data_IF_724528552294
#
_entry.id   IF_724528552294
#
_cell.length_a   1.000
_cell.length_b   1.000
_cell.length_c   1.000
_cell.angle_alpha   90.00
_cell.angle_beta   90.00
_cell.angle_gamma   90.00
#
_symmetry.space_group_name_H-M   'P 1'
#
loop_
_entity.id
_entity.type
_entity.pdbx_description
1 polymer ?
#
# COMPACT_ATOMS: atom_id res chain seq x y z
N UNK A 1 -43.51 51.79 73.10
CA UNK A 1 -43.60 52.37 71.91
C UNK A 1 -42.09 52.07 71.29
N UNK A 2 -42.78 51.07 70.82
CA UNK A 2 -41.36 50.72 69.54
C UNK A 2 -41.70 49.41 68.83
N UNK A 3 -42.71 48.98 69.24
CA UNK A 3 -43.64 48.08 68.23
C UNK A 3 -44.69 48.00 67.09
N UNK A 4 -44.28 49.30 66.91
CA UNK A 4 -45.21 49.00 65.56
C UNK A 4 -44.62 49.65 64.31
N UNK A 5 -43.85 49.69 63.74
CA UNK A 5 -42.69 50.57 62.47
C UNK A 5 -41.77 49.44 62.12
N UNK A 6 -42.05 47.36 62.78
CA UNK A 6 -41.34 46.80 62.09
C UNK A 6 -41.93 46.08 61.14
N UNK A 7 -43.41 45.92 61.33
CA UNK A 7 -44.57 45.43 60.71
C UNK A 7 -44.67 46.30 59.02
N UNK A 8 -44.50 47.84 59.22
CA UNK A 8 -44.37 48.78 58.35
C UNK A 8 -43.17 48.27 57.22
N UNK A 9 -42.38 48.17 57.64
CA UNK A 9 -40.77 47.97 57.01
C UNK A 9 -40.90 46.35 56.46
N UNK A 10 -41.63 45.59 56.82
CA UNK A 10 -41.44 44.17 56.63
C UNK A 10 -42.73 44.23 55.44
N UNK A 11 -43.47 44.89 55.25
CA UNK A 11 -44.73 44.72 54.31
C UNK A 11 -44.19 45.52 53.37
N UNK A 12 -43.25 46.55 53.27
CA UNK A 12 -42.59 47.14 52.26
C UNK A 12 -41.28 46.67 51.40
N UNK A 13 -40.80 45.85 52.00
CA UNK A 13 -39.48 44.45 51.64
C UNK A 13 -40.22 43.69 50.97
N UNK A 14 -41.27 43.03 51.06
CA UNK A 14 -42.58 41.77 50.65
C UNK A 14 -42.76 42.56 48.96
N UNK A 15 -43.44 43.64 48.99
CA UNK A 15 -43.67 44.07 47.92
C UNK A 15 -42.81 44.85 46.39
N UNK A 16 -41.37 44.56 46.83
CA UNK A 16 -40.15 45.04 46.21
C UNK A 16 -39.83 43.61 45.62
N UNK A 17 -40.07 42.40 46.42
CA UNK A 17 -39.69 41.06 45.67
C UNK A 17 -40.32 40.42 44.44
N UNK A 18 -41.91 40.99 43.91
CA UNK A 18 -42.85 40.05 43.27
C UNK A 18 -42.64 41.04 41.81
N UNK A 19 -41.87 42.04 41.14
CA UNK A 19 -41.59 42.77 40.51
C UNK A 19 -40.05 42.16 39.74
N UNK A 20 -39.77 41.45 40.23
CA UNK A 20 -39.03 40.34 39.38
C UNK A 20 -39.69 38.91 38.60
N UNK A 21 -40.57 39.83 37.84
CA UNK A 21 -40.74 38.87 36.08
C UNK A 21 -39.31 39.48 35.55
N UNK A 22 -38.58 38.18 35.31
CA UNK A 22 -37.70 38.11 34.93
C UNK A 22 -38.48 37.79 33.18
N UNK A 23 -38.45 38.86 32.64
CA UNK A 23 -38.89 38.39 31.30
C UNK A 23 -38.90 37.02 30.97
N UNK A 24 -39.33 36.05 30.28
CA UNK A 24 -39.20 34.63 29.95
C UNK A 24 -38.61 34.97 28.87
N UNK A 25 -37.23 35.23 28.74
CA UNK A 25 -36.50 35.41 27.26
C UNK A 25 -36.21 33.90 26.67
N UNK A 26 -36.59 32.69 27.52
CA UNK A 26 -35.75 31.31 27.19
C UNK A 26 -37.05 31.10 25.66
N UNK A 27 -37.80 31.75 25.03
CA UNK A 27 -38.68 31.84 24.30
C UNK A 27 -38.18 32.75 22.98
N UNK A 28 -37.14 34.13 23.26
CA UNK A 28 -37.13 34.77 22.31
C UNK A 28 -36.06 34.64 21.50
N UNK A 29 -36.32 34.54 20.02
CA UNK A 29 -35.77 34.04 18.76
C UNK A 29 -36.17 32.51 18.46
N UNK A 30 -36.77 32.03 19.01
CA UNK A 30 -37.46 31.04 18.96
C UNK A 30 -38.08 30.69 17.26
N UNK A 31 -37.72 29.89 16.43
CA UNK A 31 -38.79 29.78 15.30
C UNK A 31 -40.25 29.17 15.52
N UNK A 32 -41.40 29.19 14.44
CA UNK A 32 -42.52 28.40 14.69
C UNK A 32 -41.77 27.14 14.05
N UNK A 33 -42.39 25.66 13.86
CA UNK A 33 -42.10 25.01 12.96
C UNK A 33 -42.30 25.01 11.92
N UNK A 34 -40.74 24.48 11.03
CA UNK A 34 -40.39 24.64 9.87
C UNK A 34 -39.88 22.70 9.21
N UNK A 35 -40.33 22.99 8.02
CA UNK A 35 -39.91 21.44 7.09
C UNK A 35 -38.83 21.86 5.99
N UNK A 36 -37.93 20.79 6.12
CA UNK A 36 -36.74 21.36 5.24
C UNK A 36 -36.22 19.62 5.22
N UNK A 37 -35.44 19.05 3.63
CA UNK A 37 -34.58 18.50 3.22
C UNK A 37 -33.19 18.34 4.12
N UNK A 38 -32.89 17.21 4.70
CA UNK A 38 -31.74 17.69 6.15
C UNK A 38 -30.51 17.82 4.76
N UNK A 39 -30.54 17.22 3.72
CA UNK A 39 -29.54 16.98 2.93
C UNK A 39 -30.02 17.93 1.87
N UNK A 40 -30.21 19.23 1.63
CA UNK A 40 -30.89 19.91 0.47
C UNK A 40 -29.68 20.55 -0.22
N UNK A 41 -30.34 20.91 -1.68
CA UNK A 41 -29.92 21.12 -3.02
C UNK A 41 -28.67 19.77 -3.24
N UNK A 42 -27.70 19.99 -3.53
CA UNK A 42 -27.38 18.90 -4.54
C UNK A 42 -26.37 17.95 -3.57
N UNK A 43 -27.12 16.79 -3.53
CA UNK A 43 -26.87 15.69 -2.70
C UNK A 43 -26.50 14.26 -3.30
N UNK A 44 -24.73 14.16 -3.32
CA UNK A 44 -24.07 13.35 -4.28
C UNK A 44 -24.21 12.15 -3.34
N UNK A 45 -24.98 11.04 -3.96
CA UNK A 45 -24.95 9.64 -3.04
C UNK A 45 -24.52 8.77 -3.75
N UNK A 46 -23.66 8.05 -2.67
CA UNK A 46 -22.68 6.76 -3.55
C UNK A 46 -23.72 5.46 -3.37
N UNK A 47 -24.14 4.91 -4.46
CA UNK A 47 -24.67 3.90 -4.92
C UNK A 47 -24.29 2.77 -5.15
N UNK A 48 -24.42 1.46 -4.43
CA UNK A 48 -23.74 0.39 -4.85
C UNK A 48 -24.11 -0.67 -5.35
N UNK A 49 -23.59 -0.93 -6.75
CA UNK A 49 -24.57 -1.96 -8.00
C UNK A 49 -24.57 -3.06 -7.25
N UNK A 50 -25.74 -3.12 -6.73
CA UNK A 50 -26.18 -4.49 -6.05
C UNK A 50 -27.73 -4.87 -6.67
N UNK A 51 -27.76 -4.50 -7.63
CA UNK A 51 -29.16 -4.35 -8.13
C UNK A 51 -30.16 -3.66 -8.29
N UNK A 52 -30.49 -3.53 -6.80
CA UNK A 52 -30.92 -2.38 -6.15
C UNK A 52 -30.12 -1.75 -4.89
N UNK A 53 -30.69 -0.83 -4.46
CA UNK A 53 -30.59 0.24 -3.36
C UNK A 53 -31.17 1.05 -3.37
N UNK A 54 -31.38 0.82 -1.53
CA UNK A 54 -32.53 1.38 -1.15
C UNK A 54 -31.67 2.78 -0.25
N UNK A 55 -32.31 4.22 -0.44
CA UNK A 55 -31.63 5.25 -0.34
C UNK A 55 -33.05 5.94 0.41
N UNK A 56 -32.69 6.33 1.70
CA UNK A 56 -33.81 7.17 2.48
C UNK A 56 -33.26 8.45 2.65
N UNK A 57 -34.51 9.21 2.11
CA UNK A 57 -33.98 10.78 1.86
C UNK A 57 -35.09 11.34 3.30
N UNK A 58 -33.95 12.45 4.12
CA UNK A 58 -35.01 12.93 5.47
C UNK A 58 -35.37 13.89 5.57
N UNK A 59 -36.54 14.06 5.62
CA UNK A 59 -37.15 15.32 5.86
C UNK A 59 -37.21 15.31 7.61
N UNK A 60 -36.54 17.10 7.72
CA UNK A 60 -36.93 17.17 9.41
C UNK A 60 -38.26 18.06 9.75
N UNK A 61 -38.74 18.23 10.36
CA UNK A 61 -39.34 19.26 11.42
C UNK A 61 -38.94 20.00 12.53
N UNK A 62 -38.54 21.19 12.45
CA UNK A 62 -38.04 21.72 13.76
C UNK A 62 -38.67 23.22 13.57
N UNK A 63 -38.70 23.25 15.06
CA UNK A 63 -39.64 24.76 15.29
C UNK A 63 -39.81 24.30 17.14
N UNK A 64 -40.82 25.00 17.43
CA UNK A 64 -41.34 25.21 18.60
C UNK A 64 -42.72 25.09 18.74
N UNK A 65 -43.37 24.95 17.85
CA UNK A 65 -45.08 24.85 17.22
C UNK A 65 -45.31 24.16 17.78
N UNK A 66 -44.73 22.60 17.89
CA UNK A 66 -45.61 21.55 17.87
C UNK A 66 -46.95 20.99 17.42
N UNK A 67 -46.41 21.68 15.54
CA UNK A 67 -47.63 21.21 14.68
C UNK A 67 -47.45 19.82 14.48
N UNK A 68 -48.85 19.18 14.40
CA UNK A 68 -49.05 18.58 13.09
C UNK A 68 -48.55 18.87 11.34
N UNK A 69 -47.98 17.97 10.76
CA UNK A 69 -48.62 18.11 9.50
C UNK A 69 -48.31 16.98 8.62
N UNK A 70 -48.76 17.04 7.05
CA UNK A 70 -48.99 16.01 6.55
C UNK A 70 -48.19 16.39 5.28
N UNK A 71 -47.21 16.10 5.00
CA UNK A 71 -45.90 16.63 3.89
C UNK A 71 -46.18 15.79 2.28
N UNK A 72 -46.29 16.55 1.60
CA UNK A 72 -46.65 15.82 0.05
C UNK A 72 -45.11 15.84 -0.23
N UNK A 73 -44.18 15.03 -1.09
CA UNK A 73 -43.25 14.69 -1.87
C UNK A 73 -43.36 14.29 -3.16
N UNK A 74 -42.86 15.21 -3.73
CA UNK A 74 -42.50 14.83 -5.25
C UNK A 74 -41.64 15.34 -6.27
N UNK A 75 -41.61 14.43 -7.57
CA UNK A 75 -40.09 15.13 -8.70
C UNK A 75 -40.59 16.18 -9.03
N UNK A 76 -39.77 17.41 -9.01
CA UNK A 76 -39.92 18.69 -9.34
C UNK A 76 -39.06 18.75 -10.60
N UNK A 77 -39.28 18.81 -11.93
CA UNK A 77 -39.07 18.73 -13.34
C UNK A 77 -38.68 20.64 -13.33
N UNK A 78 -39.45 21.83 -12.95
CA UNK A 78 -38.94 23.03 -12.71
C UNK A 78 -38.13 23.17 -12.16
N UNK A 79 -37.94 22.93 -10.55
CA UNK A 79 -36.70 22.69 -9.98
C UNK A 79 -35.38 22.84 -10.83
N UNK A 80 -34.90 21.43 -11.32
CA UNK A 80 -34.18 21.20 -12.01
C UNK A 80 -34.06 21.64 -13.32
N UNK A 81 -34.59 22.17 -13.84
CA UNK A 81 -34.77 23.20 -15.02
C UNK A 81 -34.28 24.49 -14.68
N UNK A 82 -34.93 25.15 -13.62
CA UNK A 82 -34.13 26.29 -12.96
C UNK A 82 -32.87 26.04 -12.67
N UNK A 83 -32.56 25.38 -11.67
CA UNK A 83 -31.20 24.74 -11.23
C UNK A 83 -29.76 25.08 -12.44
N UNK A 84 -30.11 23.90 -13.45
CA UNK A 84 -29.53 24.28 -14.98
C UNK A 84 -29.30 25.32 -15.47
N UNK A 85 -30.38 26.37 -15.37
CA UNK A 85 -30.57 28.00 -15.75
C UNK A 85 -29.43 28.36 -15.04
N UNK A 86 -29.60 28.49 -13.59
CA UNK A 86 -28.74 29.36 -12.63
C UNK A 86 -27.40 28.64 -12.44
N UNK A 87 -27.14 27.31 -12.27
CA UNK A 87 -25.82 26.77 -11.85
C UNK A 87 -24.78 26.78 -13.49
N UNK A 88 -25.35 26.80 -14.36
CA UNK A 88 -24.75 26.29 -15.53
C UNK A 88 -24.48 24.97 -15.53
N UNK A 89 -25.09 23.85 -14.94
CA UNK A 89 -25.18 22.67 -15.10
C UNK A 89 -26.31 22.32 -16.57
N UNK A 90 -25.74 20.93 -16.74
CA UNK A 90 -26.26 20.22 -17.56
C UNK A 90 -27.30 19.01 -17.32
N UNK A 91 -27.71 18.74 -15.90
CA UNK A 91 -28.08 17.37 -15.68
C UNK A 91 -29.13 16.99 -16.42
N UNK A 92 -30.19 16.22 -16.32
CA UNK A 92 -31.10 15.52 -16.78
C UNK A 92 -31.41 15.00 -15.63
N UNK A 93 -33.08 14.57 -15.70
CA UNK A 93 -34.00 14.02 -15.04
C UNK A 93 -33.61 12.38 -14.70
N UNK A 94 -33.46 11.62 -13.67
CA UNK A 94 -33.39 10.39 -13.72
C UNK A 94 -34.77 9.45 -14.37
N UNK A 95 -34.45 8.85 -15.05
CA UNK A 95 -36.01 7.97 -16.03
C UNK A 95 -36.54 7.51 -14.74
N UNK A 96 -38.23 7.27 -14.29
CA UNK A 96 -38.58 6.65 -13.56
C UNK A 96 -38.58 5.07 -13.87
N UNK A 97 -38.26 4.76 -14.46
CA UNK A 97 -37.38 3.06 -14.67
C UNK A 97 -36.26 2.97 -13.85
N UNK A 98 -35.75 4.12 -13.55
CA UNK A 98 -34.74 3.77 -12.99
C UNK A 98 -34.60 3.84 -11.40
N UNK A 99 -35.81 4.03 -10.57
CA UNK A 99 -35.98 4.77 -8.95
C UNK A 99 -37.44 3.79 -8.92
N UNK A 100 -37.98 3.55 -7.24
CA UNK A 100 -39.17 3.70 -7.26
C UNK A 100 -39.14 4.23 -6.24
N UNK A 101 -40.31 5.35 -5.74
CA UNK A 101 -40.56 5.69 -4.22
C UNK A 101 -41.18 4.71 -3.87
N UNK A 102 -41.42 4.53 -1.89
CA UNK A 102 -42.19 3.67 -1.80
C UNK A 102 -43.75 4.93 -1.25
N UNK A 103 -43.34 6.03 -0.49
CA UNK A 103 -44.29 6.84 0.07
C UNK A 103 -44.02 8.35 -0.53
N UNK A 104 -45.28 8.99 -0.83
CA UNK A 104 -44.99 10.45 -1.66
C UNK A 104 -45.42 11.07 -0.41
N UNK A 105 -46.47 10.56 0.86
CA UNK A 105 -46.89 11.34 1.70
C UNK A 105 -46.15 11.08 3.07
N UNK A 106 -46.28 12.05 4.28
CA UNK A 106 -45.19 11.63 5.17
C UNK A 106 -46.25 12.61 6.47
N UNK A 107 -46.64 12.18 7.28
CA UNK A 107 -47.12 12.61 8.29
C UNK A 107 -46.76 12.65 9.49
N UNK A 108 -46.23 13.74 10.00
CA UNK A 108 -45.87 14.44 11.29
C UNK A 108 -46.79 14.18 12.14
N UNK A 109 -46.65 13.76 13.45
CA UNK A 109 -46.87 14.02 14.81
C UNK A 109 -46.72 15.21 15.37
N UNK A 110 -46.91 15.65 16.47
CA UNK A 110 -46.44 17.10 17.50
C UNK A 110 -45.22 16.99 17.34
N UNK A 111 -44.65 15.69 18.28
CA UNK A 111 -43.54 15.46 18.98
C UNK A 111 -42.47 14.20 17.43
N UNK A 112 -43.19 14.86 16.58
CA UNK A 112 -42.00 13.76 15.61
C UNK A 112 -40.60 14.78 15.02
N UNK A 113 -39.94 14.28 15.28
CA UNK A 113 -38.88 15.49 14.47
C UNK A 113 -38.04 14.79 13.27
N UNK A 114 -38.28 13.84 12.83
CA UNK A 114 -37.87 13.86 11.78
C UNK A 114 -38.60 12.07 10.65
N UNK A 115 -38.95 12.30 9.92
CA UNK A 115 -39.37 10.94 8.84
C UNK A 115 -38.65 10.38 7.44
N UNK A 116 -38.23 9.89 7.23
CA UNK A 116 -37.32 8.91 5.80
C UNK A 116 -38.67 8.66 4.89
N UNK A 117 -38.16 8.96 3.71
CA UNK A 117 -38.91 8.63 2.14
C UNK A 117 -37.76 7.79 1.48
N UNK A 118 -38.12 6.17 1.90
CA UNK A 118 -37.19 5.27 1.19
C UNK A 118 -37.69 5.49 -0.66
N UNK A 119 -36.53 5.76 -1.14
CA UNK A 119 -36.26 5.09 -2.37
C UNK A 119 -35.57 4.21 -2.48
N UNK A 120 -36.28 3.50 -3.63
CA UNK A 120 -35.23 2.08 -4.21
C UNK A 120 -34.61 2.50 -5.73
N UNK A 121 -33.62 2.24 -5.74
CA UNK A 121 -32.71 2.63 -7.20
C UNK A 121 -32.26 1.35 -7.67
N UNK A 122 -32.65 1.20 -9.06
CA UNK A 122 -32.25 -0.13 -9.45
C UNK A 122 -30.78 0.62 -10.33
N UNK A 123 -30.06 0.01 -9.80
CA UNK A 123 -28.31 0.29 -10.04
C UNK A 123 -27.73 -0.23 -11.44
N UNK A 124 -28.52 -0.93 -12.17
CA UNK A 124 -27.89 -1.74 -13.42
C UNK A 124 -28.82 -0.24 -14.27
N UNK A 125 -29.94 0.36 -14.38
CA UNK A 125 -30.20 0.72 -15.25
C UNK A 125 -29.86 2.19 -15.16
N UNK A 126 -29.56 2.52 -13.66
CA UNK A 126 -29.06 4.08 -13.85
C UNK A 126 -27.11 3.88 -14.16
N UNK A 127 -26.40 2.64 -14.15
CA UNK A 127 -25.43 2.31 -14.59
C UNK A 127 -25.12 2.29 -16.19
N UNK A 128 -26.74 2.43 -16.93
CA UNK A 128 -26.03 1.79 -18.50
C UNK A 128 -26.64 3.27 -18.50
N UNK A 129 -27.78 4.45 -18.01
CA UNK A 129 -28.32 5.13 -18.47
C UNK A 129 -26.44 6.30 -18.00
N UNK A 130 -25.85 6.34 -17.43
CA UNK A 130 -25.07 7.50 -17.13
C UNK A 130 -23.63 7.12 -17.91
N UNK A 131 -23.16 5.82 -17.73
CA UNK A 131 -21.62 5.84 -18.28
C UNK A 131 -21.18 5.66 -17.15
N UNK A 132 -20.03 5.65 -17.35
CA UNK A 132 -18.66 5.04 -15.93
C UNK A 132 -18.76 6.53 -15.57
N UNK A 133 -18.49 7.06 -14.61
CA UNK A 133 -18.38 8.28 -13.53
C UNK A 133 -18.81 9.35 -14.14
N UNK A 134 -20.06 9.83 -14.68
CA UNK A 134 -21.23 10.54 -15.42
C UNK A 134 -22.24 10.67 -14.46
N UNK A 135 -22.06 12.08 -13.79
CA UNK A 135 -22.63 12.58 -12.45
C UNK A 135 -23.92 13.47 -13.58
N UNK A 136 -24.68 12.70 -14.47
CA UNK A 136 -25.21 13.39 -15.43
C UNK A 136 -27.03 13.58 -15.34
N UNK A 137 -27.56 11.98 -14.76
CA UNK A 137 -28.86 11.80 -14.41
C UNK A 137 -29.58 12.23 -12.60
N UNK A 138 -30.33 13.07 -12.40
CA UNK A 138 -30.72 13.70 -10.98
C UNK A 138 -32.01 13.11 -10.64
N UNK A 139 -32.62 12.91 -9.64
CA UNK A 139 -33.60 13.14 -9.19
C UNK A 139 -34.01 14.80 -8.00
N UNK A 140 -34.62 15.23 -8.96
CA UNK A 140 -35.22 16.60 -8.27
C UNK A 140 -36.32 16.49 -7.38
N UNK A 141 -35.76 16.62 -5.67
CA UNK A 141 -37.18 16.13 -4.91
C UNK A 141 -37.62 17.30 -4.40
N UNK A 142 -38.55 17.59 -4.18
CA UNK A 142 -39.51 18.82 -3.67
C UNK A 142 -40.43 18.13 -2.14
N UNK A 143 -40.44 19.07 -0.80
CA UNK A 143 -41.50 18.64 -0.12
C UNK A 143 -42.36 19.91 -0.01
N UNK A 144 -43.84 19.36 0.12
CA UNK A 144 -44.84 20.84 0.55
C UNK A 144 -45.75 20.20 1.39
N UNK A 145 -46.15 21.57 2.66
CA UNK A 145 -46.99 21.01 3.65
C UNK A 145 -48.40 21.08 3.02
N UNK A 146 -49.31 19.95 3.16
CA UNK A 146 -50.55 20.27 2.89
C UNK A 146 -51.17 21.33 3.51
N UNK A 147 -51.88 22.07 3.25
CA UNK A 147 -52.80 23.51 3.37
C UNK A 147 -51.54 24.70 3.59
N UNK A 148 -50.47 24.41 3.14
CA UNK A 148 -49.65 25.35 3.39
C UNK A 148 -49.35 25.55 4.79
N UNK A 149 -49.38 24.70 5.76
CA UNK A 149 -49.25 24.71 7.28
C UNK A 149 -47.96 25.03 7.66
N UNK A 150 -47.49 24.08 7.20
CA UNK A 150 -45.54 24.69 7.43
C UNK A 150 -44.74 24.84 6.05
N UNK A 151 -43.81 25.84 6.44
CA UNK A 151 -42.94 26.27 5.73
C UNK A 151 -41.26 25.77 5.63
N UNK A 152 -40.58 25.80 4.52
CA UNK A 152 -38.97 25.73 5.09
C UNK A 152 -38.71 27.49 4.96
N UNK A 153 -37.66 27.51 6.24
CA UNK A 153 -37.41 28.54 5.89
C UNK A 153 -36.57 29.83 5.14
N UNK A 154 -35.82 28.54 3.86
CA UNK A 154 -35.82 29.34 2.74
C UNK A 154 -35.97 28.05 1.69
N UNK A 155 -36.72 29.13 0.69
CA UNK A 155 -37.30 28.04 -0.05
C UNK A 155 -36.73 27.15 -0.54
N UNK A 156 -35.04 26.84 -0.90
CA UNK A 156 -34.19 25.99 -1.54
C UNK A 156 -33.85 25.19 -0.37
N UNK A 157 -34.58 24.92 0.68
CA UNK A 157 -34.12 23.73 2.13
C UNK A 157 -35.55 22.83 2.00
N UNK A 158 -36.59 23.38 1.15
CA UNK A 158 -37.84 22.34 0.62
C UNK A 158 -37.12 21.80 -0.74
N UNK A 159 -35.82 21.81 -1.45
CA UNK A 159 -35.84 20.50 -2.59
C UNK A 159 -34.31 20.49 -2.16
N UNK A 160 -34.28 19.02 -2.94
CA UNK A 160 -32.94 18.72 -3.16
C UNK A 160 -32.83 17.67 -4.40
N UNK A 161 -31.47 17.76 -5.07
CA UNK A 161 -30.64 17.03 -6.24
C UNK A 161 -30.24 16.03 -5.66
N UNK A 162 -30.93 14.58 -5.83
CA UNK A 162 -30.15 13.34 -5.61
C UNK A 162 -29.65 12.92 -6.86
N UNK A 163 -27.94 13.53 -6.82
CA UNK A 163 -27.54 12.73 -7.98
C UNK A 163 -26.56 11.14 -7.35
N UNK A 164 -26.67 10.05 -8.04
CA UNK A 164 -26.96 8.99 -7.69
C UNK A 164 -25.42 8.53 -8.42
N UNK A 165 -24.44 8.28 -7.74
CA UNK A 165 -23.14 7.93 -8.09
C UNK A 165 -23.16 6.39 -8.07
N UNK A 166 -22.61 5.90 -9.29
CA UNK A 166 -23.14 4.15 -8.67
C UNK A 166 -21.42 3.75 -9.04
N UNK A 167 -21.12 3.24 -8.03
CA UNK A 167 -19.81 2.49 -8.23
C UNK A 167 -19.95 1.20 -7.62
N UNK A 168 -19.28 -0.07 -8.79
CA UNK A 168 -19.18 -1.49 -8.11
C UNK A 168 -18.57 -1.46 -6.77
N UNK A 169 -19.33 -2.21 -6.43
CA UNK A 169 -18.68 -3.17 -5.04
C UNK A 169 -17.78 -3.49 -5.25
N UNK A 170 -16.47 -3.52 -4.78
CA UNK A 170 -14.98 -4.29 -4.93
C UNK A 170 -14.46 -4.32 -3.07
N UNK A 171 -14.14 -5.53 -3.43
CA UNK A 171 -12.67 -6.09 -2.24
C UNK A 171 -11.26 -5.65 -3.09
N UNK A 172 -10.35 -4.93 -2.47
CA UNK A 172 -9.07 -4.70 -2.94
C UNK A 172 -7.91 -4.83 -2.00
N UNK A 173 -6.48 -5.00 -2.46
CA UNK A 173 -5.65 -4.73 -1.58
C UNK A 173 -5.61 -2.74 -1.01
N UNK A 174 -4.82 -2.45 0.30
CA UNK A 174 -4.91 -1.57 0.37
C UNK A 174 -3.94 -0.44 0.00
N UNK A 175 -3.05 -1.29 -0.84
CA UNK A 175 -1.66 -0.81 -1.15
C UNK A 175 -1.07 -1.74 -2.22
N UNK A 176 -2.04 -1.81 -3.33
CA UNK A 176 -1.62 -3.05 -4.66
C UNK A 176 -0.50 -2.28 -5.23
N UNK A 177 0.20 -3.49 -6.23
CA UNK A 177 2.02 -3.23 -6.62
C UNK A 177 2.57 -3.61 -5.62
N UNK A 178 4.03 -3.08 -6.21
CA UNK A 178 5.00 -3.01 -5.40
C UNK A 178 5.52 -2.93 -3.77
N UNK A 179 5.25 -3.54 -2.95
CA UNK A 179 5.04 -3.25 -1.81
C UNK A 179 6.65 -2.48 -1.51
N UNK A 180 6.42 -1.27 -0.79
CA UNK A 180 7.78 -0.86 0.05
C UNK A 180 8.87 -1.26 0.72
N UNK A 181 8.30 -2.21 1.65
CA UNK A 181 8.59 -2.69 2.60
C UNK A 181 9.21 -4.16 2.26
N UNK A 182 10.98 -4.28 1.84
CA UNK A 182 11.65 -5.34 1.71
C UNK A 182 11.74 -6.22 2.40
N UNK A 183 11.65 -7.60 2.45
CA UNK A 183 12.08 -8.47 3.74
C UNK A 183 13.22 -8.90 3.24
N UNK A 184 14.34 -8.70 4.15
CA UNK A 184 15.36 -9.01 4.05
C UNK A 184 15.87 -10.35 5.03
N UNK A 185 16.07 -11.53 4.45
CA UNK A 185 16.59 -12.59 5.06
C UNK A 185 18.12 -12.39 5.01
N UNK A 186 19.06 -13.56 5.83
CA UNK A 186 20.72 -13.85 5.53
C UNK A 186 20.26 -14.99 6.19
N UNK A 187 21.71 -16.29 5.76
CA UNK A 187 21.50 -17.46 6.71
C UNK A 187 21.70 -17.46 7.93
N UNK A 188 21.94 -16.52 8.53
CA UNK A 188 22.14 -15.99 10.18
C UNK A 188 20.97 -15.55 10.40
N UNK A 189 19.64 -14.45 9.79
CA UNK A 189 18.80 -14.16 10.10
C UNK A 189 17.65 -15.10 10.68
N UNK A 190 16.93 -14.58 10.82
CA UNK A 190 15.36 -15.48 11.61
C UNK A 190 15.13 -16.07 9.91
N UNK A 191 14.39 -17.20 11.12
CA UNK A 191 14.41 -18.69 10.43
C UNK A 191 12.76 -18.06 9.50
N UNK A 192 12.22 -17.42 9.70
CA UNK A 192 10.61 -16.90 9.06
C UNK A 192 10.76 -15.38 9.57
N UNK A 193 9.92 -14.73 8.20
CA UNK A 193 9.27 -13.76 8.60
C UNK A 193 7.91 -13.94 7.99
N UNK A 194 6.77 -13.29 9.02
CA UNK A 194 5.24 -13.03 9.29
C UNK A 194 5.48 -11.73 8.30
N UNK A 195 4.92 -11.61 6.99
CA UNK A 195 4.42 -10.37 6.60
C UNK A 195 2.61 -10.21 6.57
N UNK A 196 2.28 -8.97 6.18
CA UNK A 196 1.02 -8.58 6.20
C UNK A 196 0.49 -7.69 5.34
N UNK A 197 -0.59 -8.66 4.29
CA UNK A 197 -1.32 -7.30 3.65
C UNK A 197 -2.49 -7.14 4.30
N UNK A 198 -3.08 -6.28 3.59
CA UNK A 198 -4.19 -5.24 4.01
C UNK A 198 -5.56 -5.29 2.86
N UNK A 199 -6.20 -5.94 3.51
CA UNK A 199 -7.64 -5.70 2.32
C UNK A 199 -8.99 -5.14 2.92
N UNK A 200 -9.56 -3.65 2.06
CA UNK A 200 -10.67 -3.41 2.40
C UNK A 200 -11.53 -3.65 1.22
N UNK A 201 -12.90 -3.14 1.73
CA UNK A 201 -13.76 -3.02 0.55
C UNK A 201 -14.55 -1.74 0.66
N UNK A 202 -14.37 -1.29 -0.82
CA UNK A 202 -15.38 0.22 -0.60
C UNK A 202 -16.40 0.35 -0.38
N UNK A 203 -16.93 -0.51 0.27
CA UNK A 203 -18.63 -0.45 0.81
C UNK A 203 -18.98 -1.03 1.94
N UNK A 204 -19.90 -0.43 2.47
CA UNK A 204 -20.26 -1.09 4.01
C UNK A 204 -20.68 -2.47 4.36
N UNK A 205 -20.03 -3.36 4.39
CA UNK A 205 -19.90 -4.69 4.51
C UNK A 205 -21.14 -5.24 5.17
N UNK A 206 -22.25 -6.15 4.80
CA UNK A 206 -23.48 -6.48 5.19
C UNK A 206 -23.24 -7.89 5.54
N UNK A 207 -22.22 -8.80 5.22
CA UNK A 207 -22.03 -10.09 5.28
C UNK A 207 -20.65 -11.04 5.64
N UNK A 208 -20.68 -11.55 6.09
CA UNK A 208 -19.37 -12.70 5.78
C UNK A 208 -19.43 -13.19 4.63
N UNK A 209 -17.71 -12.59 4.43
CA UNK A 209 -16.92 -12.60 3.15
C UNK A 209 -16.19 -13.99 3.32
N UNK A 210 -16.33 -14.55 2.52
CA UNK A 210 -15.11 -15.77 2.39
C UNK A 210 -14.06 -15.09 1.04
N UNK A 211 -13.05 -15.30 1.13
CA UNK A 211 -12.01 -14.73 -0.40
C UNK A 211 -11.24 -15.96 -0.26
N UNK A 212 -10.53 -16.08 -1.55
CA UNK A 212 -9.20 -16.57 -1.55
C UNK A 212 -7.56 -15.67 -2.38
N UNK A 213 -6.44 -15.93 -1.82
CA UNK A 213 -5.69 -15.30 -2.68
C UNK A 213 -4.73 -16.23 -3.12
N UNK A 214 -4.27 -16.42 -4.17
CA UNK A 214 -3.42 -16.83 -4.86
C UNK A 214 -1.89 -16.27 -5.49
N UNK A 215 -0.84 -17.35 -5.70
CA UNK A 215 0.31 -16.93 -6.45
C UNK A 215 0.05 -16.99 -7.64
N UNK A 216 0.47 -15.61 -8.49
CA UNK A 216 0.19 -15.39 -9.97
C UNK A 216 1.64 -14.85 -10.26
N UNK A 217 2.37 -15.91 -11.18
CA UNK A 217 3.83 -15.51 -11.82
C UNK A 217 3.38 -14.21 -12.42
N UNK A 218 2.35 -13.85 -13.40
CA UNK A 218 2.25 -13.34 -14.39
C UNK A 218 2.37 -11.87 -14.14
N UNK A 219 1.87 -11.27 -12.86
CA UNK A 219 2.30 -10.30 -12.09
C UNK A 219 3.83 -9.79 -11.69
N UNK A 220 4.25 -10.87 -11.87
CA UNK A 220 6.10 -10.35 -11.86
C UNK A 220 6.70 -10.24 -13.22
N UNK A 221 6.20 -11.24 -14.22
CA UNK A 221 6.63 -11.42 -15.13
C UNK A 221 6.16 -9.84 -15.91
N UNK A 222 4.86 -9.07 -15.36
CA UNK A 222 4.67 -7.66 -16.14
C UNK A 222 5.60 -6.63 -15.53
N UNK A 223 5.49 -6.61 -14.17
CA UNK A 223 6.67 -6.01 -13.59
C UNK A 223 8.21 -5.79 -13.79
N UNK A 224 8.74 -7.02 -14.33
CA UNK A 224 10.04 -7.45 -14.50
C UNK A 224 10.00 -6.96 -16.43
N UNK A 225 9.01 -6.53 -17.12
CA UNK A 225 8.44 -6.34 -18.06
C UNK A 225 8.85 -4.75 -18.29
N UNK A 226 8.98 -4.09 -17.12
CA UNK A 226 9.17 -2.41 -16.89
C UNK A 226 9.99 -1.89 -16.45
N UNK A 227 10.98 -2.68 -16.14
CA UNK A 227 12.31 -2.38 -15.07
C UNK A 227 13.76 -2.67 -15.88
N UNK A 228 15.00 -2.05 -16.07
CA UNK A 228 16.17 -2.63 -16.57
C UNK A 228 16.32 -3.85 -15.39
N UNK A 229 17.22 -4.59 -16.91
CA UNK A 229 17.68 -6.19 -16.28
C UNK A 229 18.34 -6.46 -14.94
N UNK A 230 19.07 -5.31 -14.56
CA UNK A 230 19.93 -5.01 -12.58
C UNK A 230 18.88 -4.81 -11.91
N UNK A 231 17.18 -4.40 -12.01
CA UNK A 231 16.02 -4.22 -11.87
C UNK A 231 14.95 -5.87 -11.31
N UNK A 232 15.29 -6.53 -11.91
CA UNK A 232 14.56 -8.26 -12.44
C UNK A 232 14.57 -8.34 -10.75
N UNK A 233 13.15 -8.94 -10.62
CA UNK A 233 13.31 -9.94 -9.40
C UNK A 233 12.60 -11.26 -9.72
N UNK A 234 13.48 -12.16 -8.83
CA UNK A 234 12.95 -13.53 -9.63
C UNK A 234 11.83 -14.20 -9.15
N UNK A 235 11.23 -14.71 -9.41
CA UNK A 235 10.17 -15.61 -8.38
C UNK A 235 10.69 -16.62 -7.51
N UNK A 236 10.16 -16.00 -6.24
CA UNK A 236 10.09 -16.42 -4.86
C UNK A 236 9.78 -17.79 -5.09
N UNK A 237 10.85 -18.96 -4.68
CA UNK A 237 10.67 -20.63 -4.62
C UNK A 237 9.76 -20.76 -3.90
N UNK A 238 8.93 -22.38 -4.24
CA UNK A 238 8.03 -22.57 -3.64
C UNK A 238 7.86 -22.72 -1.81
N UNK A 239 9.17 -23.16 -1.86
CA UNK A 239 9.76 -24.06 -0.56
C UNK A 239 9.93 -22.61 0.11
N UNK A 240 10.11 -21.44 0.09
CA UNK A 240 10.46 -20.53 0.54
C UNK A 240 9.03 -19.34 1.17
N UNK A 241 7.80 -20.17 0.72
CA UNK A 241 7.07 -19.21 1.59
C UNK A 241 5.49 -20.77 1.67
N UNK A 242 4.79 -19.99 3.00
CA UNK A 242 3.42 -20.27 3.09
C UNK A 242 2.49 -19.69 3.54
N UNK A 243 1.27 -19.96 2.77
CA UNK A 243 0.16 -19.11 2.82
C UNK A 243 -0.63 -19.95 3.96
N UNK A 244 -1.38 -19.64 4.32
CA UNK A 244 -2.36 -20.02 5.36
C UNK A 244 -3.85 -21.03 4.33
N UNK A 245 -4.60 -22.10 4.67
CA UNK A 245 -4.96 -22.92 4.24
C UNK A 245 -6.47 -21.23 3.66
N UNK A 246 -6.74 -21.62 2.58
CA UNK A 246 -7.75 -20.70 2.32
C UNK A 246 -9.46 -21.73 2.23
N UNK A 247 -10.42 -20.70 2.44
CA UNK A 247 -11.14 -19.51 2.86
C UNK A 247 -10.41 -18.08 3.91
N UNK A 248 -10.41 -17.14 3.66
CA UNK A 248 -10.04 -16.40 4.18
C UNK A 248 -11.17 -15.57 4.64
N UNK A 249 -11.37 -14.65 5.76
CA UNK A 249 -12.89 -14.25 6.41
C UNK A 249 -12.47 -12.61 6.61
N UNK A 250 -13.92 -11.80 5.83
CA UNK A 250 -13.78 -10.80 6.58
C UNK A 250 -15.65 -10.43 6.90
N UNK A 251 -15.43 -10.56 8.65
CA UNK A 251 -16.73 -10.57 9.64
C UNK A 251 -17.87 -9.68 8.34
N UNK A 252 -19.34 -10.04 9.46
CA UNK A 252 -19.94 -8.74 8.66
C UNK A 252 -19.89 -7.50 9.41
N UNK A 253 -20.21 -6.66 9.04
CA UNK A 253 -19.28 -5.32 9.61
C UNK A 253 -18.46 -4.62 9.65
N UNK A 254 -17.21 -5.48 9.25
CA UNK A 254 -16.03 -5.32 9.06
C UNK A 254 -15.52 -5.16 7.14
N UNK A 255 -15.09 -4.26 7.40
CA UNK A 255 -14.79 -3.48 5.78
C UNK A 255 -13.26 -3.24 5.78
N UNK A 256 -12.47 -4.43 6.72
CA UNK A 256 -11.16 -4.39 6.62
C UNK A 256 -10.74 -6.04 7.18
N UNK A 257 -9.62 -6.67 6.96
CA UNK A 257 -8.91 -7.84 6.81
C UNK A 257 -7.54 -7.66 6.97
N UNK A 258 -6.79 -8.20 7.20
CA UNK A 258 -5.26 -8.59 7.21
C UNK A 258 -5.20 -10.29 6.68
N UNK A 259 -4.61 -10.43 5.70
CA UNK A 259 -4.30 -11.45 5.00
C UNK A 259 -2.39 -11.81 5.73
N UNK A 260 -2.30 -12.60 6.04
CA UNK A 260 -1.07 -12.79 6.50
C UNK A 260 -0.02 -14.23 5.51
N UNK A 261 0.99 -14.14 5.21
CA UNK A 261 2.32 -14.82 4.55
C UNK A 261 3.12 -14.60 5.08
N UNK A 262 3.95 -16.27 5.11
CA UNK A 262 4.93 -16.05 5.99
C UNK A 262 6.19 -16.96 4.99
N UNK A 263 7.53 -15.88 4.76
CA UNK A 263 8.75 -16.14 4.16
C UNK A 263 9.45 -16.98 5.32
N UNK A 264 10.05 -18.19 4.50
CA UNK A 264 10.63 -19.18 4.74
C UNK A 264 12.03 -19.10 4.65
N UNK A 265 13.11 -18.99 5.53
CA UNK A 265 14.42 -19.55 5.52
C UNK A 265 14.81 -20.27 4.32
N UNK A 266 14.63 -21.92 5.40
CA UNK A 266 14.71 -22.91 4.69
C UNK A 266 14.66 -23.10 3.22
N UNK A 267 13.30 -22.62 2.28
CA UNK A 267 13.33 -22.32 1.11
C UNK A 267 14.37 -22.17 0.54
N UNK A 268 15.23 -21.07 0.90
CA UNK A 268 16.28 -20.66 0.08
C UNK A 268 17.43 -21.10 -0.20
N UNK A 269 17.38 -22.30 0.76
CA UNK A 269 18.74 -22.88 0.97
C UNK A 269 18.90 -24.68 0.79
N UNK A 270 19.50 -24.96 0.18
CA UNK A 270 19.72 -26.15 -0.42
C UNK A 270 20.98 -27.20 -0.36
N UNK A 271 21.04 -27.88 0.60
CA UNK A 271 22.30 -28.18 1.38
C UNK A 271 23.67 -26.80 1.62
N UNK A 272 24.43 -27.29 1.29
CA UNK A 272 25.10 -25.71 1.24
C UNK A 272 25.56 -24.82 0.60
N UNK A 273 24.18 -24.70 -0.83
CA UNK A 273 23.77 -23.72 -1.79
C UNK A 273 22.93 -22.73 -1.21
N UNK A 274 23.15 -21.44 -0.95
CA UNK A 274 22.50 -20.51 -0.65
C UNK A 274 21.83 -19.97 -2.32
N UNK A 275 20.31 -19.85 -2.40
CA UNK A 275 20.04 -19.17 -3.28
C UNK A 275 19.69 -17.59 -2.79
N UNK A 276 20.91 -16.96 -3.16
CA UNK A 276 21.10 -15.75 -2.93
C UNK A 276 20.71 -15.18 -4.00
N UNK A 277 19.76 -13.91 -4.05
CA UNK A 277 19.50 -12.73 -5.04
C UNK A 277 18.16 -12.27 -4.72
N UNK A 278 17.71 -11.30 -5.17
CA UNK A 278 16.34 -10.45 -5.34
C UNK A 278 15.28 -11.12 -5.84
N UNK A 279 14.22 -11.47 -4.76
CA UNK A 279 12.79 -12.21 -5.44
C UNK A 279 12.00 -11.63 -5.34
N UNK A 280 10.78 -11.82 -5.91
CA UNK A 280 9.24 -11.36 -5.41
C UNK A 280 8.20 -12.79 -5.24
N UNK A 281 7.07 -12.56 -4.40
CA UNK A 281 6.20 -13.39 -4.08
C UNK A 281 4.91 -12.31 -5.07
N UNK A 282 4.77 -13.03 -5.82
CA UNK A 282 3.35 -12.21 -6.43
C UNK A 282 2.16 -12.64 -5.81
N UNK A 283 1.26 -11.96 -5.23
CA UNK A 283 -0.18 -12.21 -4.89
C UNK A 283 -1.46 -11.89 -5.58
N UNK A 284 -2.29 -12.49 -5.63
CA UNK A 284 -3.18 -12.46 -6.30
C UNK A 284 -4.90 -12.42 -6.00
N UNK A 285 -5.76 -11.33 -5.59
CA UNK A 285 -6.95 -11.81 -5.60
C UNK A 285 -7.65 -12.49 -5.88
N UNK A 286 -7.45 -13.93 -5.78
CA UNK A 286 -8.72 -14.73 -6.46
C UNK A 286 -9.87 -14.87 -6.39
N UNK A 287 -10.48 -15.14 -5.55
CA UNK A 287 -12.42 -14.52 -5.53
C UNK A 287 -12.51 -14.40 -3.96
N UNK A 288 -13.68 -13.86 -5.02
CA UNK A 288 -14.39 -13.32 -3.37
C UNK A 288 -16.24 -13.83 -3.30
N UNK A 289 -16.31 -14.47 -2.20
CA UNK A 289 -17.73 -14.69 -2.35
C UNK A 289 -19.28 -14.24 -2.73
N UNK A 290 -19.26 -12.81 -2.15
CA UNK A 290 -19.99 -11.61 -3.34
C UNK A 290 -19.25 -10.41 -3.49
N UNK A 291 -19.97 -10.15 -4.60
CA UNK A 291 -19.82 -8.61 -5.03
C UNK A 291 -18.21 -8.85 -6.37
N UNK A 292 -17.30 -7.87 -6.06
CA UNK A 292 -16.36 -8.26 -7.41
C UNK A 292 -14.87 -8.04 -6.74
N UNK A 293 -14.03 -7.89 -7.30
CA UNK A 293 -12.30 -7.47 -7.02
C UNK A 293 -12.18 -6.49 -7.78
N UNK A 294 -11.83 -5.65 -7.36
CA UNK A 294 -11.30 -4.05 -8.18
C UNK A 294 -10.16 -4.89 -8.82
N UNK A 295 -10.44 -4.77 -10.51
CA UNK A 295 -9.14 -5.05 -11.26
C UNK A 295 -7.68 -3.97 -11.13
N UNK A 296 -7.60 -2.92 -10.75
CA UNK A 296 -6.89 -2.25 -10.70
C UNK A 296 -6.04 -2.03 -9.47
N UNK A 297 -6.51 -2.74 -8.18
CA UNK A 297 -5.85 -2.85 -7.10
C UNK A 297 -6.40 -4.46 -6.18
N UNK A 298 -6.04 -5.69 -7.51
CA UNK A 298 -6.11 -6.78 -7.10
C UNK A 298 -5.05 -7.61 -6.77
N UNK A 299 -3.71 -6.97 -6.85
CA UNK A 299 -2.94 -7.70 -7.04
C UNK A 299 -1.20 -6.72 -6.19
N UNK A 300 -0.75 -7.71 -5.49
CA UNK A 300 0.43 -7.22 -4.57
C UNK A 300 1.71 -8.18 -4.94
N UNK A 301 3.18 -7.47 -5.25
CA UNK A 301 4.65 -8.21 -5.57
C UNK A 301 5.14 -7.99 -4.04
N UNK A 302 5.42 -9.14 -3.10
CA UNK A 302 6.07 -8.79 -2.12
C UNK A 302 7.58 -8.79 -2.50
N UNK A 303 8.44 -8.13 -2.67
CA UNK A 303 10.07 -8.12 -2.51
C UNK A 303 10.66 -9.34 -1.25
N UNK A 304 11.48 -9.48 -1.86
CA UNK A 304 12.31 -10.16 -0.57
C UNK A 304 13.70 -10.63 -1.06
N UNK A 305 14.81 -9.94 -0.60
CA UNK A 305 16.25 -10.19 -0.32
C UNK A 305 16.57 -10.98 0.47
N UNK A 306 17.47 -12.01 -0.22
CA UNK A 306 18.18 -13.32 0.48
C UNK A 306 19.26 -12.63 0.09
N UNK A 307 20.79 -12.29 1.23
CA UNK A 307 22.02 -12.10 1.18
C UNK A 307 22.39 -12.79 2.21
N UNK A 308 23.73 -13.18 1.63
CA UNK A 308 25.26 -13.47 2.82
C UNK A 308 25.36 -12.18 3.59
N UNK A 309 25.46 -12.23 4.92
CA UNK A 309 26.12 -10.92 5.53
C UNK A 309 28.00 -10.58 5.15
N UNK A 310 28.18 -9.41 4.96
CA UNK A 310 29.39 -9.18 5.11
C UNK A 310 30.33 -9.68 5.83
N UNK A 311 31.65 -10.27 5.64
CA UNK A 311 32.80 -10.40 6.51
C UNK A 311 33.41 -9.64 6.53
N UNK A 312 33.73 -8.71 7.86
CA UNK A 312 34.85 -7.74 8.27
C UNK A 312 36.45 -8.12 7.46
N UNK A 313 36.78 -7.33 6.90
CA UNK A 313 37.80 -7.77 6.60
C UNK A 313 39.31 -7.28 7.76
N UNK A 314 38.97 -7.16 8.91
CA UNK A 314 39.71 -6.86 9.98
C UNK A 314 40.60 -7.92 10.28
N UNK A 315 42.17 -7.69 10.34
CA UNK A 315 42.61 -8.97 10.77
C UNK A 315 43.23 -9.76 9.52
N UNK A 316 42.52 -9.44 8.23
CA UNK A 316 42.80 -10.38 7.37
C UNK A 316 44.13 -9.62 6.50
N UNK A 317 44.97 -10.72 6.04
CA UNK A 317 46.40 -10.18 5.15
C UNK A 317 46.49 -10.78 3.95
N UNK A 318 46.93 -10.62 3.07
CA UNK A 318 47.63 -10.46 1.67
C UNK A 318 49.03 -11.07 1.82
N UNK A 319 49.35 -12.79 1.63
CA UNK A 319 50.31 -13.37 2.29
C UNK A 319 51.53 -14.00 1.16
N UNK A 320 50.50 -13.88 0.03
CA UNK A 320 51.41 -14.24 -1.04
C UNK A 320 50.87 -13.59 -2.20
N UNK A 321 52.01 -13.13 -3.20
CA UNK A 321 51.44 -12.88 -4.32
C UNK A 321 52.41 -13.72 -5.62
N UNK A 322 52.04 -14.24 -6.73
CA UNK A 322 52.85 -14.80 -7.68
C UNK A 322 53.82 -13.65 -8.17
N UNK A 323 53.29 -12.55 -8.41
CA UNK A 323 53.71 -11.28 -9.49
C UNK A 323 53.28 -9.79 -8.44
N UNK A 324 54.15 -9.01 -8.12
CA UNK A 324 53.61 -7.70 -7.57
C UNK A 324 54.76 -6.83 -8.61
N UNK A 325 53.89 -5.64 -8.78
CA UNK A 325 54.76 -3.94 -9.03
C UNK A 325 54.90 -3.52 -8.12
N UNK A 326 55.92 -3.40 -7.33
CA UNK A 326 56.45 -2.58 -6.43
C UNK A 326 56.16 -0.79 -6.99
N UNK A 327 55.64 0.07 -5.90
CA UNK A 327 55.52 1.73 -6.46
C UNK A 327 53.99 1.97 -7.32
N UNK A 328 52.94 1.05 -6.63
CA UNK A 328 51.47 0.80 -6.31
C UNK A 328 50.63 -0.14 -7.49
N UNK A 329 51.38 -1.19 -7.54
CA UNK A 329 50.65 -2.49 -7.46
C UNK A 329 50.83 -3.17 -6.83
N UNK A 330 51.00 -3.06 -5.21
CA UNK A 330 51.04 -3.80 -3.92
C UNK A 330 50.31 -4.98 -3.59
N UNK A 331 50.05 -6.08 -3.61
CA UNK A 331 49.55 -6.70 -3.12
C UNK A 331 48.16 -6.94 -2.53
N UNK A 332 48.57 -5.71 -1.48
CA UNK A 332 47.96 -5.41 0.01
C UNK A 332 46.43 -4.70 -0.33
N UNK A 333 47.01 -3.87 -1.43
CA UNK A 333 45.88 -2.96 -2.15
C UNK A 333 44.62 -3.54 -2.33
N UNK A 334 44.47 -4.82 -2.50
CA UNK A 334 43.57 -5.55 -3.23
C UNK A 334 42.24 -5.42 -1.50
N UNK A 335 43.00 -5.16 -0.18
CA UNK A 335 42.30 -4.89 0.75
C UNK A 335 42.03 -3.87 1.32
N UNK A 336 42.51 -3.16 0.93
CA UNK A 336 42.64 -1.39 1.50
C UNK A 336 41.05 -0.59 1.47
N UNK A 337 40.05 -0.90 0.62
CA UNK A 337 38.64 -0.05 0.59
C UNK A 337 38.50 0.72 -0.37
N UNK A 338 40.08 0.94 -1.04
CA UNK A 338 40.02 1.82 -2.10
C UNK A 338 39.88 1.29 -3.81
N UNK A 339 39.02 1.39 -4.73
CA UNK A 339 38.42 0.70 -5.67
C UNK A 339 40.26 1.97 -6.63
N UNK A 340 40.36 2.97 -6.45
CA UNK A 340 41.58 3.88 -6.98
C UNK A 340 42.83 2.64 -6.65
N UNK A 341 43.01 2.27 -5.85
CA UNK A 341 44.57 1.09 -5.30
C UNK A 341 43.87 -0.39 -6.00
N UNK A 342 45.28 -0.94 -6.25
CA UNK A 342 45.28 -2.36 -7.11
C UNK A 342 46.34 -3.09 -6.99
N UNK A 343 46.01 -4.40 -6.63
CA UNK A 343 47.76 -5.44 -7.47
C UNK A 343 47.39 -5.16 -8.64
N UNK A 344 48.84 -5.21 -9.06
CA UNK A 344 49.25 -5.66 -10.33
C UNK A 344 50.27 -6.43 -10.56
N UNK A 345 50.09 -7.72 -11.36
CA UNK A 345 51.34 -8.10 -11.63
C UNK A 345 52.91 -7.45 -12.09
N UNK A 346 53.73 -7.61 -12.18
CA UNK A 346 54.94 -6.85 -12.75
C UNK A 346 54.73 -6.89 -14.57
N UNK A 347 55.18 -5.62 -14.87
CA UNK A 347 54.64 -5.43 -16.33
C UNK A 347 55.86 -4.44 -17.04
N UNK A 348 56.25 -4.05 -16.30
CA UNK A 348 57.84 -3.95 -16.86
C UNK A 348 59.52 -4.47 -16.29
N UNK A 349 60.14 -4.73 -17.02
CA UNK A 349 61.31 -5.86 -17.50
C UNK A 349 60.88 -7.09 -17.17
N UNK A 350 59.95 -7.81 -17.78
CA UNK A 350 59.80 -9.44 -18.00
C UNK A 350 58.07 -9.57 -17.14
N UNK A 351 57.00 -9.33 -18.31
CA UNK A 351 56.18 -9.28 -17.60
C UNK A 351 55.83 -11.43 -17.60
N UNK A 352 55.39 -12.07 -16.49
CA UNK A 352 55.05 -13.53 -16.14
C UNK A 352 54.16 -13.87 -16.86
N UNK A 353 54.21 -15.12 -17.07
CA UNK A 353 52.75 -15.94 -17.91
C UNK A 353 51.83 -16.17 -16.87
N UNK A 354 50.40 -16.01 -17.38
CA UNK A 354 49.47 -16.50 -16.90
C UNK A 354 49.66 -17.78 -16.41
N UNK A 355 48.76 -18.67 -15.22
CA UNK A 355 48.14 -18.31 -14.75
C UNK A 355 48.64 -17.10 -13.24
N UNK A 356 48.31 -16.20 -12.88
CA UNK A 356 48.94 -14.90 -11.59
C UNK A 356 47.51 -15.43 -10.37
N UNK A 357 48.20 -15.52 -8.92
CA UNK A 357 47.53 -15.29 -8.20
C UNK A 357 47.68 -14.34 -6.79
N UNK A 358 46.87 -14.08 -5.85
CA UNK A 358 47.16 -13.85 -4.83
C UNK A 358 46.33 -14.68 -3.41
N UNK A 359 47.17 -15.02 -2.72
CA UNK A 359 46.72 -15.81 -1.51
C UNK A 359 46.13 -14.76 -0.34
N UNK A 360 45.19 -14.41 0.61
CA UNK A 360 44.68 -13.77 1.81
C UNK A 360 44.67 -14.96 2.73
N UNK A 361 44.76 -14.48 3.77
CA UNK A 361 44.68 -15.06 4.86
C UNK A 361 43.49 -14.38 5.94
N UNK A 362 42.35 -14.92 6.26
CA UNK A 362 41.52 -14.50 6.90
C UNK A 362 41.48 -14.18 8.22
N UNK A 363 42.77 -14.99 8.80
CA UNK A 363 43.39 -14.65 10.37
C UNK A 363 42.77 -15.85 11.02
N UNK A 364 41.10 -15.88 10.91
CA UNK A 364 40.65 -17.46 11.54
C UNK A 364 39.58 -17.67 10.21
N UNK A 365 39.47 -19.50 10.76
CA UNK A 365 38.01 -19.71 9.68
C UNK A 365 37.00 -18.82 9.13
N UNK A 366 35.98 -18.75 8.32
CA UNK A 366 35.14 -18.54 7.99
C UNK A 366 34.23 -19.77 7.71
N UNK A 367 32.86 -19.59 7.01
CA UNK A 367 32.05 -20.20 5.80
C UNK A 367 31.84 -19.40 5.09
N UNK A 368 33.03 -19.53 3.85
CA UNK A 368 32.65 -18.42 2.83
C UNK A 368 31.43 -18.80 1.76
N UNK A 369 30.74 -17.83 1.47
CA UNK A 369 29.33 -18.25 0.73
C UNK A 369 29.12 -17.18 -0.68
N UNK A 370 29.71 -16.08 -1.13
CA UNK A 370 29.96 -14.98 -1.74
C UNK A 370 31.34 -14.61 -2.05
N UNK A 371 31.77 -14.31 -3.05
CA UNK A 371 32.89 -13.93 -3.25
C UNK A 371 32.48 -12.09 -4.23
N UNK A 372 33.08 -11.04 -4.18
CA UNK A 372 33.30 -10.03 -4.97
C UNK A 372 34.68 -9.18 -5.06
N UNK A 373 33.98 -8.97 -6.29
CA UNK A 373 35.76 -8.65 -7.10
C UNK A 373 35.78 -7.63 -7.81
N UNK A 374 36.00 -6.28 -7.22
CA UNK A 374 36.03 -5.06 -8.28
C UNK A 374 38.05 -5.11 -9.06
N UNK A 375 37.37 -4.59 -10.69
CA UNK A 375 38.88 -4.72 -11.39
C UNK A 375 39.49 -2.99 -11.26
N UNK A 376 40.55 -3.01 -11.95
CA UNK A 376 40.73 -1.77 -11.96
C UNK A 376 40.22 -0.96 -12.52
N UNK A 377 39.76 0.07 -11.94
CA UNK A 377 39.52 1.26 -12.61
C UNK A 377 39.78 1.66 -13.81
N UNK A 378 38.81 1.84 -14.83
CA UNK A 378 38.85 2.04 -16.24
C UNK A 378 39.95 1.19 -17.31
N UNK A 379 40.24 -0.51 -16.59
CA UNK A 379 40.99 -1.05 -17.09
C UNK A 379 39.83 -2.57 -16.90
N UNK A 380 40.29 -2.81 -18.35
CA UNK A 380 38.82 -4.23 -18.67
C UNK A 380 39.94 -5.39 -18.90
N UNK A 381 41.70 -5.14 -18.32
CA UNK A 381 42.51 -6.63 -18.68
C UNK A 381 41.67 -7.41 -17.88
N UNK A 382 41.45 -7.57 -16.31
CA UNK A 382 40.88 -8.78 -15.92
C UNK A 382 39.77 -9.27 -16.66
N UNK A 383 40.17 -10.94 -16.86
CA UNK A 383 38.90 -11.34 -17.55
C UNK A 383 38.18 -12.73 -16.63
N UNK A 384 39.41 -13.79 -16.42
CA UNK A 384 38.55 -14.99 -15.79
C UNK A 384 39.23 -14.86 -14.20
N UNK A 385 38.80 -14.54 -13.32
CA UNK A 385 39.71 -15.26 -11.97
C UNK A 385 38.75 -16.41 -10.81
N UNK A 386 39.62 -17.30 -10.89
CA UNK A 386 39.27 -19.03 -10.41
C UNK A 386 39.56 -18.78 -8.58
N UNK A 387 38.47 -18.95 -7.89
CA UNK A 387 38.64 -18.83 -6.22
C UNK A 387 38.63 -20.55 -6.19
N UNK A 388 39.55 -20.48 -4.82
CA UNK A 388 40.31 -21.69 -4.11
C UNK A 388 40.43 -21.51 -2.62
N UNK A 389 40.09 -22.43 -2.31
CA UNK A 389 40.03 -22.03 -0.24
C UNK A 389 40.72 -23.37 0.28
N UNK A 390 41.75 -22.59 1.85
CA UNK A 390 42.15 -23.85 1.98
C UNK A 390 42.00 -23.76 3.52
N UNK A 391 42.35 -24.25 4.65
CA UNK A 391 42.61 -24.44 6.43
C UNK A 391 43.81 -24.39 6.52
N UNK A 392 44.70 -25.16 5.49
CA UNK A 392 46.07 -25.55 5.87
C UNK A 392 47.07 -24.40 5.13
N UNK A 393 46.83 -23.91 4.50
CA UNK A 393 47.71 -22.59 2.87
C UNK A 393 48.52 -24.18 2.38
N UNK A 394 48.14 -25.36 2.26
CA UNK A 394 48.61 -25.90 1.80
C UNK A 394 48.08 -26.87 1.11
N UNK A 395 46.61 -27.33 0.74
CA UNK A 395 45.76 -28.09 -0.14
C UNK A 395 44.63 -26.51 -0.47
N UNK A 396 44.28 -26.85 -1.62
CA UNK A 396 43.47 -25.98 -1.80
C UNK A 396 42.23 -26.18 -2.65
N UNK A 397 41.33 -26.27 -2.48
CA UNK A 397 39.78 -26.51 -3.43
C UNK A 397 39.11 -25.67 -4.00
N UNK A 398 38.69 -26.03 -5.00
CA UNK A 398 38.41 -24.81 -5.90
C UNK A 398 36.49 -24.70 -6.00
N UNK A 399 36.38 -23.31 -5.30
CA UNK A 399 34.75 -23.11 -5.03
C UNK A 399 34.01 -22.27 -6.02
N UNK A 400 34.23 -21.89 -7.10
CA UNK A 400 33.67 -20.99 -7.84
C UNK A 400 35.07 -19.84 -8.78
N UNK A 401 34.36 -19.11 -9.77
CA UNK A 401 34.91 -18.03 -10.66
C UNK A 401 33.94 -16.91 -10.82
N UNK A 402 34.72 -15.94 -11.72
CA UNK A 402 33.85 -14.79 -12.17
C UNK A 402 34.84 -14.78 -13.17
N UNK A 403 33.95 -14.77 -14.11
CA UNK A 403 34.26 -14.20 -15.74
C UNK A 403 33.88 -12.92 -16.26
N UNK A 404 34.32 -11.71 -16.37
CA UNK A 404 34.21 -10.77 -16.56
C UNK A 404 33.91 -9.99 -18.34
N UNK A 405 34.63 -11.38 -19.18
CA UNK A 405 34.28 -11.34 -20.48
C UNK A 405 35.05 -10.34 -20.87
N UNK A 406 34.69 -10.06 -22.39
CA UNK A 406 35.63 -9.24 -22.66
C UNK A 406 35.12 -7.62 -23.35
N UNK A 407 33.90 -7.50 -23.17
CA UNK A 407 33.08 -5.93 -23.34
C UNK A 407 32.24 -5.99 -22.37
N UNK A 408 32.48 -6.47 -20.99
CA UNK A 408 31.25 -6.03 -19.84
C UNK A 408 31.27 -4.67 -19.52
N UNK A 409 30.75 -3.71 -19.15
CA UNK A 409 30.85 -2.48 -18.82
C UNK A 409 30.88 -2.63 -17.25
N UNK A 410 30.81 -3.61 -16.28
CA UNK A 410 30.74 -3.68 -15.07
C UNK A 410 32.01 -4.57 -14.31
N UNK A 411 32.51 -3.15 -13.50
CA UNK A 411 33.62 -3.13 -13.01
C UNK A 411 33.88 -4.15 -12.11
N UNK A 412 32.82 -4.62 -11.07
CA UNK A 412 32.57 -5.27 -10.17
C UNK A 412 31.21 -6.17 -10.30
N UNK A 413 31.98 -7.69 -9.58
CA UNK A 413 31.36 -8.44 -10.00
C UNK A 413 30.80 -9.34 -8.87
N UNK A 414 30.27 -10.59 -8.40
CA UNK A 414 29.72 -11.09 -7.59
C UNK A 414 29.51 -12.29 -7.97
N UNK A 415 29.98 -13.96 -7.04
CA UNK A 415 29.59 -14.60 -7.51
C UNK A 415 28.96 -15.33 -5.95
N UNK A 416 28.09 -16.26 -6.17
CA UNK A 416 27.64 -16.92 -5.03
C UNK A 416 28.69 -18.55 -4.78
N UNK A 417 29.14 -19.00 -4.00
CA UNK A 417 29.76 -20.23 -3.39
C UNK A 417 28.98 -20.98 -2.92
N UNK A 418 29.50 -22.75 -2.70
CA UNK A 418 28.79 -23.10 -1.95
C UNK A 418 29.52 -23.05 -0.69
N UNK A 419 28.95 -23.19 0.45
CA UNK A 419 28.62 -22.47 1.76
C UNK A 419 30.65 -23.73 2.04
N UNK A 420 31.22 -22.78 2.19
CA UNK A 420 33.09 -23.84 2.35
C UNK A 420 33.44 -23.02 3.43
N UNK A 421 33.58 -24.15 4.42
CA UNK A 421 34.83 -23.43 5.26
C UNK A 421 36.11 -23.41 5.36
N UNK A 422 36.50 -22.30 5.70
CA UNK A 422 38.14 -22.15 5.27
C UNK A 422 38.57 -20.56 6.14
N UNK A 423 39.91 -20.93 5.94
CA UNK A 423 40.59 -19.39 6.41
C UNK A 423 41.77 -18.89 5.55
N UNK A 424 41.95 -19.27 4.38
CA UNK A 424 42.68 -19.07 2.72
C UNK A 424 41.96 -19.06 2.19
N UNK A 425 41.88 -18.00 0.86
CA UNK A 425 41.49 -17.69 -0.26
C UNK A 425 42.26 -17.26 -1.00
N UNK A 426 42.83 -18.45 -2.37
CA UNK A 426 43.30 -17.69 -3.25
C UNK A 426 42.60 -17.12 -4.71
N UNK A 427 42.68 -16.36 -4.99
CA UNK A 427 42.63 -15.27 -5.90
C UNK A 427 42.81 -15.72 -7.56
N UNK A 428 43.09 -16.78 -8.53
CA UNK A 428 44.07 -17.14 -9.50
C UNK A 428 43.39 -16.34 -10.87
N UNK A 429 43.99 -15.28 -11.51
CA UNK A 429 43.70 -15.02 -12.75
C UNK A 429 44.35 -15.87 -13.82
N UNK A 430 43.42 -16.59 -14.05
CA UNK A 430 43.72 -17.57 -15.87
C UNK A 430 43.47 -17.06 -16.63
N UNK A 431 42.34 -15.71 -17.07
CA UNK A 431 42.63 -15.39 -18.32
C UNK A 431 42.45 -13.88 -18.23
N UNK A 432 43.21 -13.11 -19.29
CA UNK A 432 43.20 -11.66 -19.40
C UNK A 432 42.55 -11.47 -20.64
N UNK A 433 42.23 -10.18 -21.25
CA UNK A 433 41.68 -9.67 -22.63
C UNK A 433 43.33 -9.11 -22.98
N UNK A 434 43.65 -8.41 -22.32
CA UNK A 434 45.04 -8.70 -22.68
C UNK A 434 46.46 -9.22 -21.91
N UNK A 435 46.46 -10.21 -22.40
CA UNK A 435 47.54 -11.42 -21.87
C UNK A 435 49.14 -10.76 -21.80
N UNK A 436 50.00 -10.76 -20.41
CA UNK A 436 49.50 -11.88 -19.43
C UNK A 436 48.86 -10.93 -18.45
N UNK A 437 49.06 -9.99 -18.72
CA UNK A 437 48.48 -8.48 -17.88
C UNK A 437 47.35 -8.93 -16.31
N UNK A 438 47.15 -8.55 -15.51
CA UNK A 438 46.20 -8.94 -14.46
C UNK A 438 46.15 -7.59 -13.27
N UNK A 439 45.00 -7.25 -12.96
CA UNK A 439 45.36 -6.36 -11.94
C UNK A 439 43.51 -6.64 -11.04
N UNK A 440 43.81 -6.55 -10.04
CA UNK A 440 42.51 -6.62 -8.78
C UNK A 440 42.49 -5.14 -8.14
N UNK A 441 41.49 -4.46 -7.98
CA UNK A 441 41.91 -3.43 -7.21
C UNK A 441 40.73 -3.71 -5.73
N UNK A 442 39.53 -4.74 -5.56
CA UNK A 442 39.27 -5.16 -4.26
C UNK A 442 38.76 -6.25 -4.29
N UNK A 443 38.93 -7.08 -3.10
CA UNK A 443 38.08 -8.06 -2.82
C UNK A 443 37.61 -8.62 -1.35
N UNK A 444 36.30 -8.65 -1.75
CA UNK A 444 34.90 -8.81 -0.59
C UNK A 444 34.73 -9.99 -0.43
N UNK A 445 34.42 -10.86 0.97
CA UNK A 445 33.70 -11.73 1.19
C UNK A 445 32.82 -11.73 2.06
N UNK A 446 31.91 -12.55 1.82
CA UNK A 446 30.60 -12.61 2.71
C UNK A 446 30.07 -14.00 2.89
N UNK A 447 29.73 -13.83 4.26
CA UNK A 447 29.59 -15.67 4.91
C UNK A 447 30.07 -15.11 6.45
N UNK A 448 30.39 -16.23 6.94
CA UNK A 448 29.73 -16.32 8.48
C UNK A 448 31.31 -16.95 9.28
#
# INVERSE_FOLDING_TARGET
>A
MMRNYISYCVLLLTLFLMNGCQKDDRMNNMVDDTIYFRDFKENKITVFDWGKFDYNVTVVKAGIGQQEAKINFKIDEAYLAAYNAQQGTNYKLLPTDCYKIANTTLAFEKKDYLQDIAIAFDTERIKVLQGKYKELYVLPCRIEAEGGVLHALKPEMATTLLIPNVKDPFLEFTSPGLQLDQIKLSPTGAEQVVGKATLVTNYPNQWNLDYEIEVDPVILDNYNGTVSDDKKLKLLPKAAYQLLPAPYKIAEKENKTSFSYTILKKGLIDGTTNLFGEYALPLRIKSVSKNGINPDASTILVPVSFQPPDIPRSGWKVIAASSEWIGGGEKENILDGNPDTYWHNVWMGGEPPLPHYVIIDFGKEYNVMMIELTRRLWNNDLKVVEFSTSNDNKTYVPIGKIDFGTNSPKSTLAVNVPTTKARYLKCTVTASNRPPSSAIAEVYVKGL
#
